data_IF_668127522925
#
_entry.id   IF_668127522925
#
_cell.length_a   1.000
_cell.length_b   1.000
_cell.length_c   1.000
_cell.angle_alpha   90.00
_cell.angle_beta   90.00
_cell.angle_gamma   90.00
#
_symmetry.space_group_name_H-M   'P 1'
#
loop_
_entity.id
_entity.type
_entity.pdbx_description
1 polymer ?
#
# COMPACT_ATOMS: atom_id res chain seq x y z
N UNK A 1 -8.80 -24.60 -1.01
CA UNK A 1 -8.35 -23.41 -2.39
C UNK A 1 -8.13 -22.53 -0.34
N UNK A 2 -6.92 -22.70 0.18
CA UNK A 2 -6.54 -22.14 1.38
C UNK A 2 -6.76 -20.73 1.18
N UNK A 3 -8.01 -20.02 2.18
CA UNK A 3 -8.36 -18.92 2.47
C UNK A 3 -6.81 -18.00 2.21
N UNK A 4 -6.29 -17.23 0.91
CA UNK A 4 -5.24 -16.13 1.55
C UNK A 4 -5.40 -15.47 2.13
N UNK A 5 -4.22 -15.00 3.11
CA UNK A 5 -3.86 -14.16 4.07
C UNK A 5 -4.35 -12.51 3.67
N UNK A 6 -5.19 -11.90 4.12
CA UNK A 6 -5.74 -10.47 3.69
C UNK A 6 -4.41 -9.50 3.98
N UNK A 7 -3.59 -9.66 5.14
CA UNK A 7 -2.15 -8.84 5.27
C UNK A 7 -1.29 -9.53 4.52
N UNK A 8 -0.65 -10.83 3.95
CA UNK A 8 -0.17 -10.97 2.78
C UNK A 8 -0.61 -10.20 1.49
N UNK A 9 -1.63 -10.11 0.89
CA UNK A 9 -2.44 -9.54 -0.27
C UNK A 9 -2.00 -7.97 -0.09
N UNK A 10 -2.30 -7.29 1.40
CA UNK A 10 -2.04 -6.04 1.41
C UNK A 10 -0.47 -5.80 1.34
N UNK A 11 0.14 -6.44 1.83
CA UNK A 11 1.42 -6.08 1.67
C UNK A 11 1.91 -6.52 0.01
N UNK A 12 1.58 -7.14 -0.57
CA UNK A 12 1.92 -7.56 -2.40
C UNK A 12 1.39 -6.23 -2.60
N UNK A 13 -0.16 -5.75 -2.53
CA UNK A 13 -0.70 -4.96 -2.93
C UNK A 13 -0.02 -3.70 -2.92
N UNK A 14 0.51 -3.43 -1.78
CA UNK A 14 1.50 -2.24 -1.59
C UNK A 14 2.84 -2.29 -1.46
N UNK A 15 3.48 -3.32 -2.27
CA UNK A 15 4.52 -3.58 -2.58
C UNK A 15 5.75 -3.07 -1.24
N UNK A 16 4.98 -3.29 0.07
CA UNK A 16 5.65 -3.24 1.54
C UNK A 16 6.05 -4.80 2.19
N UNK A 17 7.07 -4.88 3.21
CA UNK A 17 6.75 -5.96 4.03
C UNK A 17 5.89 -5.72 5.07
N UNK A 18 6.07 -6.42 5.98
CA UNK A 18 5.13 -6.64 7.08
C UNK A 18 5.45 -5.10 8.68
N UNK A 19 6.74 -4.87 8.80
CA UNK A 19 7.45 -3.93 9.10
C UNK A 19 7.36 -2.87 8.20
N UNK A 20 7.34 -2.79 7.03
CA UNK A 20 7.11 -1.38 6.82
C UNK A 20 5.48 -1.10 6.77
N UNK A 21 4.38 -1.84 6.72
CA UNK A 21 3.21 -2.05 6.88
C UNK A 21 2.87 -1.62 8.11
N UNK A 22 3.12 -1.53 9.13
CA UNK A 22 3.32 -1.42 10.37
C UNK A 22 3.64 0.00 10.96
N UNK A 23 4.73 0.30 10.50
CA UNK A 23 5.17 1.80 10.30
C UNK A 23 4.10 2.91 9.41
N UNK A 24 3.83 2.18 8.71
CA UNK A 24 2.80 3.23 7.67
C UNK A 24 1.35 2.94 8.47
N UNK A 25 0.37 1.95 9.18
CA UNK A 25 -0.31 2.12 9.92
C UNK A 25 -0.22 2.54 11.47
N UNK A 26 0.76 2.91 11.83
CA UNK A 26 1.09 3.41 13.22
C UNK A 26 1.04 2.00 14.47
N UNK A 27 1.30 0.83 14.02
CA UNK A 27 0.52 -0.18 15.44
C UNK A 27 2.46 -0.77 15.48
N UNK A 28 2.24 -1.42 16.23
CA UNK A 28 3.61 -2.63 16.12
C UNK A 28 3.84 -3.43 15.02
N UNK A 29 4.63 -4.20 14.99
CA UNK A 29 5.25 -4.87 13.92
C UNK A 29 4.35 -6.64 14.58
N UNK A 30 4.02 -6.45 15.59
CA UNK A 30 4.12 -7.33 16.38
C UNK A 30 1.96 -7.77 16.52
N UNK A 31 1.34 -6.19 16.64
CA UNK A 31 0.29 -6.19 16.40
C UNK A 31 -0.08 -6.88 14.22
N UNK A 32 0.82 -6.48 13.61
CA UNK A 32 0.67 -7.38 12.27
C UNK A 32 0.50 -8.59 12.10
N UNK A 33 1.61 -8.94 13.12
CA UNK A 33 2.11 -10.45 12.58
C UNK A 33 1.07 -11.32 13.68
N UNK A 34 0.46 -10.88 14.20
CA UNK A 34 -0.93 -11.34 14.83
C UNK A 34 -2.05 -11.29 14.31
N UNK A 35 -2.20 -10.56 13.46
CA UNK A 35 -3.68 -10.32 12.21
C UNK A 35 -3.54 -10.87 11.19
N UNK A 36 -1.75 -11.35 11.19
CA UNK A 36 -1.68 -12.58 10.12
C UNK A 36 -1.84 -13.72 10.20
N UNK A 37 -1.56 -14.51 11.67
CA UNK A 37 -1.46 -15.59 12.46
C UNK A 37 -2.41 -16.16 12.52
N UNK A 38 -3.88 -14.67 13.23
CA UNK A 38 -5.18 -15.13 13.31
C UNK A 38 -6.06 -14.54 12.34
N UNK A 39 -5.35 -14.48 10.98
CA UNK A 39 -6.36 -14.31 9.66
C UNK A 39 -7.30 -13.27 10.00
N UNK A 40 -7.21 -12.02 10.44
CA UNK A 40 -8.16 -11.71 11.26
C UNK A 40 -7.51 -10.11 11.77
N UNK A 41 -7.93 -9.10 11.08
CA UNK A 41 -7.42 -7.43 11.39
C UNK A 41 -8.60 -6.76 11.90
N UNK A 42 -8.73 -5.74 12.58
CA UNK A 42 -9.81 -4.86 12.74
C UNK A 42 -10.80 -4.36 11.07
N UNK A 43 -11.74 -4.03 11.56
CA UNK A 43 -12.54 -3.35 10.48
C UNK A 43 -12.39 -2.36 9.88
N UNK A 44 -12.00 -1.48 10.63
CA UNK A 44 -11.33 0.12 10.69
C UNK A 44 -10.24 -0.12 9.91
N UNK A 45 -9.23 -1.37 9.54
CA UNK A 45 -7.88 -1.24 8.57
C UNK A 45 -8.60 -1.67 7.54
N UNK A 46 -9.80 -2.66 6.92
CA UNK A 46 -9.76 -2.35 5.31
C UNK A 46 -9.97 -1.62 5.04
N UNK A 47 -10.75 -0.14 5.94
CA UNK A 47 -11.10 1.30 5.04
C UNK A 47 -9.82 2.01 5.14
N UNK A 48 -8.78 1.58 6.21
CA UNK A 48 -7.51 2.23 5.61
C UNK A 48 -6.60 1.79 4.73
N UNK A 49 -6.49 0.64 4.32
CA UNK A 49 -5.94 0.07 3.45
C UNK A 49 -6.55 0.67 1.90
N UNK A 50 -8.06 0.40 1.65
CA UNK A 50 -8.53 0.99 0.99
C UNK A 50 -7.91 2.77 0.61
N UNK A 51 -8.15 3.21 1.62
CA UNK A 51 -7.54 4.42 1.64
C UNK A 51 -6.07 4.80 0.80
N UNK A 52 -5.28 3.68 1.32
CA UNK A 52 -3.92 3.73 1.27
C UNK A 52 -3.44 3.43 -0.40
N UNK A 53 -4.85 2.65 -1.15
CA UNK A 53 -4.59 1.62 -2.34
C UNK A 53 -4.78 2.97 -3.34
N UNK A 54 -6.03 3.94 -2.90
CA UNK A 54 -6.51 5.23 -3.51
C UNK A 54 -4.50 6.13 -3.97
N UNK A 55 -4.13 6.28 -2.67
CA UNK A 55 -2.76 7.13 -2.50
C UNK A 55 -2.26 6.37 -3.29
N UNK A 56 -1.68 5.42 -3.40
CA UNK A 56 -0.52 4.75 -4.24
C UNK A 56 -1.08 5.45 -5.90
N UNK A 57 -2.49 4.76 -6.15
CA UNK A 57 -3.14 4.98 -7.51
C UNK A 57 -2.41 6.63 -7.94
N UNK A 58 -3.08 7.63 -6.92
CA UNK A 58 -2.52 8.88 -7.30
C UNK A 58 -1.60 9.44 -7.43
N UNK A 59 0.11 8.66 -6.41
CA UNK A 59 1.27 8.67 -6.40
C UNK A 59 1.66 8.03 -8.13
N UNK A 60 1.22 6.91 -8.61
CA UNK A 60 1.59 6.63 -10.02
C UNK A 60 1.21 7.60 -11.03
N UNK A 61 0.04 8.16 -10.90
CA UNK A 61 -0.35 9.11 -11.62
C UNK A 61 0.44 10.41 -11.59
N UNK A 62 0.76 10.67 -10.68
CA UNK A 62 1.37 11.82 -10.28
C UNK A 62 2.81 11.97 -10.99
N UNK A 63 3.15 10.70 -10.88
CA UNK A 63 4.70 10.74 -11.84
C UNK A 63 4.97 10.49 -12.74
N UNK A 64 4.15 9.72 -13.53
CA UNK A 64 3.41 9.97 -14.99
C UNK A 64 3.09 11.33 -15.35
N UNK A 65 2.66 12.02 -14.71
CA UNK A 65 2.77 13.31 -15.25
C UNK A 65 3.61 14.31 -15.36
N UNK A 66 4.40 14.08 -14.31
CA UNK A 66 5.98 14.59 -14.04
C UNK A 66 7.04 14.33 -14.97
N UNK A 67 6.42 13.19 -15.85
CA UNK A 67 7.70 12.61 -16.43
C UNK A 67 7.07 13.25 -17.50
N UNK A 68 6.15 12.96 -18.13
CA UNK A 68 5.40 14.09 -19.32
C UNK A 68 5.64 15.12 -19.80
N UNK A 69 5.90 15.87 -18.54
CA UNK A 69 5.58 17.66 -17.96
C UNK A 69 7.35 17.72 -18.63
N UNK A 70 8.40 16.60 -17.68
CA UNK A 70 9.82 16.84 -18.13
C UNK A 70 10.11 16.85 -19.63
N UNK A 71 9.69 15.76 -20.52
CA UNK A 71 9.84 15.22 -21.76
C UNK A 71 9.06 16.54 -22.69
N UNK A 72 8.19 17.17 -22.74
CA UNK A 72 7.57 18.31 -23.04
C UNK A 72 8.53 19.47 -22.94
N UNK A 73 8.63 19.82 -21.75
CA UNK A 73 10.16 20.69 -21.82
C UNK A 73 11.84 20.61 -22.43
N UNK A 74 11.84 19.09 -22.89
CA UNK A 74 13.28 19.13 -23.32
C UNK A 74 12.55 19.15 -24.66
N UNK A 75 11.52 18.58 -25.23
CA UNK A 75 11.19 19.22 -26.62
C UNK A 75 10.61 20.14 -27.26
N UNK A 76 10.82 21.20 -26.11
CA UNK A 76 10.38 22.86 -26.54
C UNK A 76 11.41 23.19 -26.75
N UNK A 77 12.42 23.10 -27.02
CA UNK A 77 13.75 23.50 -27.25
C UNK A 77 13.74 23.10 -28.91
#
# INVERSE_FOLDING_TARGET
MEKENPIEQICEDLGVNQKKLAEIIGVSQNTVSTWKKENKFPTWTNNFFEVLKERRNCDEYRNSVEKILELNNQYKK
#
